data_IF_988168788262
#
_entry.id   IF_988168788262
#
_cell.length_a   1.000
_cell.length_b   1.000
_cell.length_c   1.000
_cell.angle_alpha   90.00
_cell.angle_beta   90.00
_cell.angle_gamma   90.00
#
_symmetry.space_group_name_H-M   'P 1'
#
loop_
_entity.id
_entity.type
_entity.pdbx_description
1 polymer ?
#
# COMPACT_ATOMS: atom_id res chain seq x y z
N UNK A 1 13.07 32.38 -15.52
CA UNK A 1 13.10 31.60 -14.15
C UNK A 1 11.59 31.34 -13.68
N UNK A 2 11.78 29.49 -13.92
CA UNK A 2 10.41 28.59 -13.98
C UNK A 2 10.27 28.65 -13.04
N UNK A 3 9.22 28.80 -11.81
CA UNK A 3 9.42 28.25 -10.33
C UNK A 3 9.25 26.45 -10.57
N UNK A 4 9.72 25.92 -9.89
CA UNK A 4 10.15 24.70 -10.02
C UNK A 4 8.16 24.06 -8.67
N UNK A 5 7.71 23.55 -9.77
CA UNK A 5 5.81 23.37 -9.04
C UNK A 5 6.31 22.02 -8.25
N UNK A 6 7.19 21.82 -7.62
CA UNK A 6 7.17 20.74 -6.72
C UNK A 6 6.73 20.65 -5.37
N UNK A 7 5.47 20.41 -4.89
CA UNK A 7 5.57 20.25 -3.45
C UNK A 7 6.61 19.74 -2.77
N UNK A 8 6.56 20.43 -1.27
CA UNK A 8 8.03 20.57 -0.64
C UNK A 8 7.31 19.24 0.43
N UNK A 9 8.60 18.37 1.09
CA UNK A 9 8.20 17.38 1.96
C UNK A 9 8.75 17.66 3.17
N UNK A 10 8.87 19.13 3.68
CA UNK A 10 9.45 19.12 4.88
C UNK A 10 8.77 21.01 5.00
N UNK A 11 8.27 20.94 6.26
CA UNK A 11 7.54 22.32 6.73
C UNK A 11 7.84 22.57 7.71
N UNK A 12 8.92 23.97 7.97
CA UNK A 12 8.74 24.36 9.19
C UNK A 12 7.89 25.56 9.28
N UNK A 13 8.07 26.23 10.92
CA UNK A 13 7.17 27.89 10.76
C UNK A 13 8.14 28.58 9.70
N UNK A 14 9.09 28.72 9.60
CA UNK A 14 10.06 29.69 9.24
C UNK A 14 10.63 29.32 7.71
N UNK A 15 10.31 28.11 7.46
CA UNK A 15 11.07 27.28 6.16
C UNK A 15 10.26 26.08 5.44
N UNK A 16 10.59 26.10 4.36
CA UNK A 16 9.59 25.24 3.40
C UNK A 16 10.88 24.25 2.36
N UNK A 17 10.82 23.18 2.58
CA UNK A 17 12.10 22.39 1.28
C UNK A 17 11.64 20.64 0.75
N UNK A 18 12.45 20.87 0.15
CA UNK A 18 12.44 19.12 -0.49
C UNK A 18 13.69 18.63 -0.12
N UNK A 19 13.48 17.61 0.67
CA UNK A 19 14.69 17.01 1.47
C UNK A 19 14.53 15.81 1.35
N UNK A 20 13.27 14.91 0.62
CA UNK A 20 13.19 13.47 1.21
C UNK A 20 12.82 12.99 -0.38
N UNK A 21 13.26 12.15 -0.31
CA UNK A 21 13.62 11.63 -1.93
C UNK A 21 13.26 10.00 -2.20
N UNK A 22 12.26 9.93 -2.73
CA UNK A 22 11.83 7.96 -3.33
C UNK A 22 12.64 7.64 -5.12
N UNK A 23 13.83 7.21 -4.65
CA UNK A 23 14.22 6.78 -6.05
C UNK A 23 13.78 5.50 -6.31
N UNK A 24 13.78 5.29 -7.70
CA UNK A 24 13.44 3.74 -8.25
C UNK A 24 14.54 3.47 -9.89
N UNK A 25 14.56 2.21 -9.91
CA UNK A 25 14.97 2.17 -11.00
C UNK A 25 14.29 2.04 -12.53
N UNK A 26 14.86 2.52 -13.88
CA UNK A 26 14.49 3.19 -14.66
C UNK A 26 13.29 2.10 -15.40
N UNK A 27 13.47 0.40 -15.08
CA UNK A 27 12.48 -0.30 -15.48
C UNK A 27 11.58 -0.69 -14.33
N UNK A 28 11.33 0.06 -13.26
CA UNK A 28 10.10 0.28 -12.27
C UNK A 28 9.15 1.54 -12.55
N UNK A 29 9.32 2.37 -13.76
CA UNK A 29 8.69 3.28 -14.21
C UNK A 29 6.90 2.66 -15.00
N UNK A 30 7.23 1.52 -15.71
CA UNK A 30 6.01 1.29 -16.19
C UNK A 30 5.38 0.08 -15.12
N UNK A 31 5.83 0.08 -13.62
CA UNK A 31 4.64 -0.57 -13.03
C UNK A 31 4.04 0.76 -12.14
N UNK A 32 4.93 2.24 -12.43
CA UNK A 32 4.28 3.26 -11.50
C UNK A 32 2.59 3.60 -11.63
N UNK A 33 2.11 3.36 -10.42
CA UNK A 33 0.51 3.59 -10.78
C UNK A 33 0.19 5.07 -10.25
N UNK A 34 1.14 5.38 -8.95
CA UNK A 34 0.68 6.54 -8.48
C UNK A 34 1.81 7.18 -7.42
N UNK A 35 2.13 8.99 -7.21
CA UNK A 35 3.03 9.31 -6.36
C UNK A 35 2.41 9.84 -5.69
N UNK A 36 2.02 10.36 -4.42
CA UNK A 36 1.58 11.14 -3.52
C UNK A 36 2.69 12.13 -2.11
N UNK A 37 2.23 13.34 -1.99
CA UNK A 37 3.15 14.18 -0.52
C UNK A 37 1.47 14.32 -0.26
N UNK A 38 1.22 13.77 1.08
CA UNK A 38 0.17 14.33 2.24
C UNK A 38 0.35 15.08 3.48
N UNK A 39 -0.29 15.71 3.69
CA UNK A 39 0.05 16.31 4.83
C UNK A 39 -0.55 15.35 6.08
N UNK A 40 0.45 14.84 6.66
CA UNK A 40 0.62 14.64 8.57
C UNK A 40 0.29 15.77 9.62
N UNK A 41 -0.13 14.92 10.71
CA UNK A 41 -0.34 16.26 11.81
C UNK A 41 1.26 16.68 12.02
N UNK A 42 1.16 18.49 12.02
CA UNK A 42 2.26 19.27 12.11
C UNK A 42 3.09 18.59 13.75
N UNK A 43 1.93 18.60 14.38
CA UNK A 43 2.67 18.15 15.90
C UNK A 43 3.08 16.81 16.18
N UNK A 44 3.14 16.02 15.34
CA UNK A 44 4.05 14.73 15.33
C UNK A 44 5.43 14.96 14.24
N UNK A 45 5.29 15.78 13.56
CA UNK A 45 5.97 15.69 12.05
C UNK A 45 6.22 16.87 11.48
N UNK A 46 7.61 17.59 11.07
CA UNK A 46 7.37 18.97 10.27
C UNK A 46 7.90 17.75 8.83
N UNK A 47 7.73 16.70 8.72
CA UNK A 47 7.54 16.58 6.98
C UNK A 47 6.02 15.43 6.91
N UNK A 48 5.99 15.60 5.86
CA UNK A 48 5.08 15.15 5.14
C UNK A 48 5.48 13.83 4.49
N UNK A 49 4.15 12.58 4.40
CA UNK A 49 3.98 11.99 3.67
C UNK A 49 3.99 11.46 2.58
N UNK A 50 5.80 10.87 2.16
CA UNK A 50 5.74 10.45 0.81
C UNK A 50 5.08 9.02 0.60
N UNK A 51 4.44 8.90 -0.47
CA UNK A 51 4.26 7.62 -0.84
C UNK A 51 3.97 7.09 -2.52
N UNK A 52 4.57 5.91 -3.02
CA UNK A 52 4.89 5.74 -4.08
C UNK A 52 4.61 4.01 -4.36
N UNK A 53 3.02 3.95 -5.23
CA UNK A 53 2.38 2.96 -5.30
C UNK A 53 3.36 2.36 -6.80
N UNK A 54 3.23 1.06 -6.51
CA UNK A 54 3.42 0.30 -7.83
C UNK A 54 2.77 -0.68 -7.72
N UNK A 55 2.55 -1.40 -9.46
CA UNK A 55 1.49 -2.43 -9.49
C UNK A 55 2.82 -3.39 -10.58
N UNK A 56 3.21 -4.29 -9.72
CA UNK A 56 3.98 -5.45 -10.21
C UNK A 56 2.84 -6.59 -10.83
N UNK A 57 2.54 -6.52 -11.97
CA UNK A 57 2.05 -7.83 -12.97
C UNK A 57 3.01 -9.46 -13.11
N UNK A 58 2.60 -9.98 -11.92
CA UNK A 58 3.04 -11.80 -13.00
C UNK A 58 2.38 -11.92 -13.83
N UNK A 59 2.72 -12.79 -14.71
CA UNK A 59 1.93 -13.01 -16.08
C UNK A 59 2.26 -14.87 -15.38
N UNK A 60 3.22 -15.35 -14.84
CA UNK A 60 3.34 -16.30 -14.80
C UNK A 60 3.17 -17.50 -12.76
N UNK A 61 2.26 -16.25 -12.45
CA UNK A 61 1.78 -16.79 -11.52
C UNK A 61 0.22 -16.76 -11.43
N UNK A 62 -0.31 -17.80 -11.95
CA UNK A 62 -1.95 -18.09 -12.03
C UNK A 62 -2.83 -17.44 -10.93
N UNK A 63 -4.31 -17.99 -11.20
CA UNK A 63 -5.26 -17.71 -9.73
C UNK A 63 -5.16 -18.12 -8.82
N UNK A 64 -3.73 -18.92 -8.09
CA UNK A 64 -4.01 -19.57 -7.13
C UNK A 64 -2.68 -19.76 -6.31
N UNK A 65 -1.84 -18.91 -6.76
CA UNK A 65 0.18 -18.64 -6.06
C UNK A 65 0.09 -17.70 -5.60
N UNK A 66 -1.05 -17.09 -4.18
CA UNK A 66 -0.40 -16.43 -3.67
C UNK A 66 0.88 -17.19 -2.76
N UNK A 67 2.21 -16.86 -3.03
CA UNK A 67 2.90 -17.05 -1.58
C UNK A 67 2.62 -16.83 -0.73
N UNK A 68 1.58 -17.13 0.34
CA UNK A 68 1.83 -17.26 1.56
C UNK A 68 3.33 -17.14 1.93
N UNK A 69 3.89 -15.66 2.73
CA UNK A 69 5.14 -15.16 3.02
C UNK A 69 5.45 -16.53 4.38
N UNK A 70 5.81 -17.43 4.35
CA UNK A 70 5.97 -18.85 5.35
C UNK A 70 6.26 -17.69 6.53
N UNK A 71 6.77 -16.84 7.08
CA UNK A 71 7.16 -16.33 8.36
C UNK A 71 5.85 -15.87 8.75
N UNK A 72 4.63 -15.66 7.86
CA UNK A 72 3.19 -14.79 7.84
C UNK A 72 2.36 -16.23 8.34
N UNK A 73 3.02 -17.25 8.02
CA UNK A 73 1.64 -18.62 7.52
C UNK A 73 2.36 -19.20 9.29
N UNK A 74 3.19 -19.11 9.63
CA UNK A 74 3.85 -19.84 10.93
C UNK A 74 3.33 -18.90 12.01
N UNK A 75 2.98 -17.27 12.04
CA UNK A 75 2.03 -16.26 12.85
C UNK A 75 0.68 -16.75 13.47
N UNK A 76 0.88 -17.38 14.46
CA UNK A 76 -0.46 -17.46 15.55
C UNK A 76 -1.59 -16.13 15.03
N UNK A 77 -0.76 -15.37 15.10
CA UNK A 77 -1.86 -14.36 14.44
C UNK A 77 -2.62 -14.14 13.31
N UNK A 78 -1.61 -14.47 12.48
CA UNK A 78 -1.95 -14.11 11.18
C UNK A 78 -2.71 -15.55 10.71
N UNK A 79 -2.64 -16.31 11.31
CA UNK A 79 -3.25 -17.76 10.91
C UNK A 79 -4.74 -17.57 11.60
N UNK A 80 -5.01 -17.10 12.63
CA UNK A 80 -6.27 -17.17 13.63
C UNK A 80 -6.93 -16.00 12.95
N UNK A 81 -6.07 -15.32 12.00
CA UNK A 81 -6.87 -13.59 11.30
C UNK A 81 -6.84 -14.29 10.15
N UNK A 82 -6.55 -14.79 9.40
CA UNK A 82 -6.95 -15.62 8.02
C UNK A 82 -8.05 -16.47 8.30
N UNK A 83 -7.79 -17.64 8.97
CA UNK A 83 -9.30 -18.49 9.52
C UNK A 83 -10.54 -17.61 9.67
N UNK A 84 -10.79 -16.71 10.55
CA UNK A 84 -11.74 -15.93 10.52
C UNK A 84 -12.41 -15.13 9.39
N UNK A 85 -11.27 -15.11 8.53
CA UNK A 85 -12.12 -14.51 7.35
C UNK A 85 -12.51 -15.08 6.40
N UNK A 86 -11.68 -16.71 5.99
CA UNK A 86 -12.26 -17.92 5.47
C UNK A 86 -13.66 -17.85 6.17
N UNK A 87 -13.91 -18.26 7.80
CA UNK A 87 -15.05 -18.65 8.22
C UNK A 87 -16.18 -17.37 7.66
N UNK A 88 -16.08 -16.14 8.06
CA UNK A 88 -16.86 -14.70 6.82
C UNK A 88 -17.41 -15.49 5.45
N UNK A 89 -16.16 -15.81 4.94
CA UNK A 89 -16.47 -15.67 3.38
C UNK A 89 -17.16 -16.66 2.99
N UNK A 90 -16.94 -18.14 3.85
CA UNK A 90 -18.15 -19.48 3.98
C UNK A 90 -19.54 -19.00 4.05
N UNK A 91 -19.40 -18.58 5.46
CA UNK A 91 -20.96 -17.93 5.80
C UNK A 91 -21.88 -16.72 4.99
N UNK A 92 -20.64 -16.09 4.08
CA UNK A 92 -21.40 -15.35 3.37
C UNK A 92 -21.76 -16.22 2.03
N UNK A 93 -21.33 -17.21 1.74
CA UNK A 93 -21.64 -18.17 1.00
C UNK A 93 -22.39 -19.03 0.91
N UNK A 94 -22.71 -19.70 2.06
CA UNK A 94 -23.93 -20.46 2.98
C UNK A 94 -24.99 -19.47 2.64
N UNK A 95 -25.51 -18.53 2.99
CA UNK A 95 -26.25 -17.69 2.99
C UNK A 95 -26.73 -17.00 1.85
N UNK A 96 -26.02 -16.91 0.69
CA UNK A 96 -26.13 -16.56 -0.40
C UNK A 96 -27.22 -17.65 -1.21
N UNK A 97 -26.39 -18.97 -0.93
CA UNK A 97 -27.24 -20.13 -1.27
C UNK A 97 -28.42 -20.48 -0.81
N UNK A 98 -28.49 -20.50 0.31
CA UNK A 98 -30.12 -20.40 1.04
C UNK A 98 -31.08 -19.03 0.66
N UNK A 99 -30.60 -18.22 0.17
CA UNK A 99 -31.08 -17.24 -0.25
C UNK A 99 -31.61 -17.26 -2.07
N UNK A 100 -31.44 -18.04 -2.27
CA UNK A 100 -31.91 -18.48 -3.78
C UNK A 100 -32.62 -19.79 -3.89
N UNK A 101 -32.86 -20.37 -3.22
CA UNK A 101 -33.58 -21.53 -2.66
C UNK A 101 -34.96 -21.14 -2.20
#
# INVERSE_FOLDING_TARGET
MTADTRNPTFQSTTSSSIIDYIYATPDLHVSLINSTVDFVSQEWTNHLLLATKFKFTSRTHGKGVQRINPHLAQSPFSASSLNKALDKLLALYTRMLLSLS
#
